data_IF_418280628446
#
_entry.id   IF_418280628446
#
_cell.length_a   1.000
_cell.length_b   1.000
_cell.length_c   1.000
_cell.angle_alpha   90.00
_cell.angle_beta   90.00
_cell.angle_gamma   90.00
#
_symmetry.space_group_name_H-M   'P 1'
#
loop_
_entity.id
_entity.type
_entity.pdbx_description
1 polymer ?
#
# COMPACT_ATOMS: atom_id res chain seq x y z
N UNK A 1 -11.61 0.13 -11.82
CA UNK A 1 -10.59 0.48 -12.41
C UNK A 1 -9.41 -0.49 -12.12
N UNK A 2 -8.60 -1.57 -13.03
CA UNK A 2 -7.68 -2.49 -12.52
C UNK A 2 -6.54 -2.00 -13.10
N UNK A 3 -5.60 -1.37 -12.02
CA UNK A 3 -3.88 -1.21 -12.49
C UNK A 3 -3.27 -2.55 -12.66
N UNK A 4 -2.83 -2.90 -13.15
CA UNK A 4 -1.84 -4.44 -13.79
C UNK A 4 -0.26 -3.71 -13.63
N UNK A 5 -0.17 -4.67 -12.19
CA UNK A 5 1.58 -4.40 -12.32
C UNK A 5 2.35 -5.18 -13.78
N UNK A 6 2.87 -4.51 -14.32
CA UNK A 6 4.07 -4.94 -15.16
C UNK A 6 5.02 -6.36 -14.85
N UNK A 7 5.83 -5.61 -13.58
CA UNK A 7 6.79 -6.39 -12.63
C UNK A 7 5.79 -6.21 -11.85
N UNK A 8 6.08 -7.73 -11.19
CA UNK A 8 5.27 -8.07 -9.54
C UNK A 8 6.53 -7.49 -9.07
N UNK A 9 7.14 -6.43 -8.78
CA UNK A 9 7.77 -5.53 -7.56
C UNK A 9 7.55 -4.14 -7.68
N UNK A 10 7.48 -3.54 -6.45
CA UNK A 10 6.41 -2.72 -6.23
C UNK A 10 7.94 -1.01 -6.35
N UNK A 11 8.88 -1.74 -5.93
CA UNK A 11 9.72 -0.57 -6.44
C UNK A 11 10.25 -0.08 -7.67
N UNK A 12 10.04 -0.97 -8.71
CA UNK A 12 10.07 -1.68 -10.09
C UNK A 12 9.01 -1.79 -11.25
N UNK A 13 7.84 -1.17 -10.82
CA UNK A 13 6.87 -1.73 -11.63
C UNK A 13 6.48 -0.71 -12.53
N UNK A 14 5.20 -0.56 -13.03
CA UNK A 14 4.31 0.32 -14.31
C UNK A 14 3.49 -0.09 -14.27
N UNK A 15 2.14 0.44 -13.43
CA UNK A 15 0.83 0.19 -13.50
C UNK A 15 0.39 0.81 -14.61
N UNK A 16 -0.53 -0.56 -15.48
CA UNK A 16 -1.14 -0.67 -16.65
C UNK A 16 -2.66 -0.64 -16.27
N UNK A 17 -3.21 -0.14 -17.26
CA UNK A 17 -4.60 -0.86 -17.19
C UNK A 17 -5.16 -1.78 -18.08
N UNK A 18 -6.15 -2.24 -18.55
CA UNK A 18 -6.44 -3.54 -19.33
C UNK A 18 -6.49 -3.43 -21.05
N UNK A 19 -6.84 -2.28 -20.88
CA UNK A 19 -5.94 -1.41 -22.61
C UNK A 19 -4.82 -0.88 -22.99
N UNK A 20 -3.43 -1.19 -21.96
CA UNK A 20 -2.40 -1.28 -22.02
C UNK A 20 -1.47 -0.01 -22.12
N UNK A 21 -2.67 1.11 -21.67
CA UNK A 21 -2.04 1.94 -20.93
C UNK A 21 -1.32 2.39 -19.98
N UNK A 22 0.05 2.95 -19.74
CA UNK A 22 0.64 2.86 -17.99
C UNK A 22 0.21 4.26 -17.98
N UNK A 23 -0.36 4.34 -16.53
CA UNK A 23 -1.20 5.46 -15.52
C UNK A 23 0.32 5.59 -14.32
N UNK A 24 0.67 5.09 -14.36
CA UNK A 24 1.40 4.94 -13.25
C UNK A 24 3.49 4.62 -13.09
N UNK A 25 4.37 5.09 -12.98
CA UNK A 25 5.62 4.29 -12.96
C UNK A 25 6.14 4.47 -11.82
N UNK A 26 6.78 3.42 -10.95
CA UNK A 26 7.22 3.30 -9.68
C UNK A 26 8.81 3.05 -10.24
N UNK A 27 10.03 4.01 -9.83
CA UNK A 27 11.60 3.82 -9.94
C UNK A 27 12.16 4.07 -8.25
N UNK A 28 12.89 3.06 -8.38
CA UNK A 28 13.57 3.27 -6.59
C UNK A 28 14.95 3.32 -6.94
N UNK A 29 15.49 4.44 -6.68
CA UNK A 29 17.15 4.89 -6.73
C UNK A 29 17.65 4.52 -5.70
N UNK A 30 18.75 3.76 -5.58
CA UNK A 30 19.63 3.28 -4.39
C UNK A 30 20.16 4.58 -4.28
N UNK A 31 20.17 5.73 -3.30
CA UNK A 31 21.28 6.89 -2.80
C UNK A 31 22.94 6.18 -2.15
N UNK A 32 22.52 4.96 -1.55
CA UNK A 32 24.11 4.65 -1.16
C UNK A 32 23.98 3.45 -0.50
N UNK A 33 24.82 2.09 -1.19
CA UNK A 33 24.86 0.83 -0.61
C UNK A 33 25.31 0.68 0.81
N UNK A 34 25.85 1.78 1.04
CA UNK A 34 26.53 1.67 2.46
C UNK A 34 25.65 1.85 4.05
N UNK A 35 24.64 3.31 3.25
CA UNK A 35 23.58 4.02 3.84
C UNK A 35 22.25 2.84 3.96
N UNK A 36 22.17 2.11 3.30
CA UNK A 36 21.05 1.93 3.38
C UNK A 36 19.44 2.41 2.60
N UNK A 37 20.11 3.91 1.94
CA UNK A 37 18.73 4.81 2.02
C UNK A 37 18.50 4.59 0.44
N UNK A 38 17.41 4.87 0.15
CA UNK A 38 16.42 4.25 -1.36
C UNK A 38 14.97 5.40 -1.38
N UNK A 39 15.45 6.09 -2.62
CA UNK A 39 14.24 6.68 -2.94
C UNK A 39 13.23 6.17 -4.04
N UNK A 40 11.91 5.69 -3.60
CA UNK A 40 11.05 5.79 -4.90
C UNK A 40 10.32 6.88 -5.11
N UNK A 41 10.11 7.27 -6.58
CA UNK A 41 9.67 8.10 -7.18
C UNK A 41 8.58 7.62 -8.09
N UNK A 42 6.90 7.68 -7.78
CA UNK A 42 5.80 7.42 -8.55
C UNK A 42 5.66 8.76 -9.40
N UNK A 43 5.66 8.33 -10.72
CA UNK A 43 5.74 9.36 -11.70
C UNK A 43 4.39 8.79 -12.65
N UNK A 44 3.21 9.48 -13.11
CA UNK A 44 2.44 9.55 -13.84
C UNK A 44 1.78 10.42 -15.38
N UNK A 45 1.59 9.85 -16.85
CA UNK A 45 1.90 10.65 -17.48
C UNK A 45 1.32 11.55 -16.96
N UNK A 46 1.89 13.03 -17.70
CA UNK A 46 1.77 14.56 -17.32
C UNK A 46 2.28 15.39 -18.33
N UNK A 47 1.58 16.65 -18.76
CA UNK A 47 2.38 17.45 -19.92
C UNK A 47 3.77 17.67 -19.27
N UNK A 48 4.23 18.20 -18.26
CA UNK A 48 5.51 18.59 -17.87
C UNK A 48 5.71 17.93 -16.55
N UNK A 49 7.41 17.82 -16.51
CA UNK A 49 7.90 16.79 -15.13
C UNK A 49 7.33 16.99 -14.27
N UNK A 50 7.28 18.37 -13.61
CA UNK A 50 6.86 18.60 -12.74
C UNK A 50 5.43 18.41 -12.00
N UNK A 51 4.69 18.43 -12.74
CA UNK A 51 3.78 17.74 -12.99
C UNK A 51 3.50 16.34 -12.78
N UNK A 52 4.12 15.43 -13.00
CA UNK A 52 4.62 13.78 -13.50
C UNK A 52 4.57 13.35 -12.39
N UNK A 53 5.32 13.84 -11.56
CA UNK A 53 5.95 13.29 -9.75
C UNK A 53 4.83 13.52 -8.98
N UNK A 54 4.32 12.39 -8.65
CA UNK A 54 2.69 12.21 -7.95
C UNK A 54 3.65 11.56 -6.56
N UNK A 55 4.38 11.52 -6.22
CA UNK A 55 5.17 11.20 -5.02
C UNK A 55 6.70 10.94 -5.24
N UNK A 56 7.20 11.21 -3.61
CA UNK A 56 8.94 10.74 -3.84
C UNK A 56 8.48 10.43 -2.52
N UNK A 57 9.33 8.97 -2.07
CA UNK A 57 9.30 7.89 -0.74
C UNK A 57 10.65 7.97 -0.41
N UNK A 58 10.83 8.58 0.13
CA UNK A 58 12.68 8.26 0.78
C UNK A 58 12.64 7.26 2.41
N UNK A 59 12.79 5.88 1.70
CA UNK A 59 13.45 4.75 2.58
C UNK A 59 14.90 4.80 3.27
N UNK A 60 14.39 5.41 4.47
CA UNK A 60 15.45 5.58 5.68
C UNK A 60 15.96 4.00 5.78
N UNK A 61 17.13 3.99 6.29
CA UNK A 61 18.31 2.46 6.74
C UNK A 61 17.16 2.57 8.63
N UNK A 62 17.72 1.30 9.30
CA UNK A 62 17.17 0.68 10.48
C UNK A 62 16.65 2.06 11.27
N UNK A 63 15.31 2.29 11.95
CA UNK A 63 14.99 2.82 13.20
C UNK A 63 14.36 4.07 12.63
N UNK A 64 14.78 4.29 11.17
CA UNK A 64 13.94 5.65 10.94
C UNK A 64 12.48 5.31 10.57
N UNK A 65 11.72 6.16 10.77
CA UNK A 65 10.48 5.82 9.76
C UNK A 65 10.72 6.60 8.01
N UNK A 66 9.97 6.10 7.15
CA UNK A 66 10.38 6.09 5.67
C UNK A 66 9.86 7.72 5.79
N UNK A 67 10.17 9.04 4.90
CA UNK A 67 9.24 10.18 4.55
C UNK A 67 8.76 9.88 3.25
N UNK A 68 7.48 11.00 2.85
CA UNK A 68 6.93 10.53 1.86
C UNK A 68 6.69 12.40 1.58
N UNK A 69 7.24 12.44 0.13
CA UNK A 69 6.92 14.20 -0.54
C UNK A 69 5.97 13.63 -1.51
N UNK A 70 4.60 14.93 -1.34
CA UNK A 70 3.90 14.64 -2.40
C UNK A 70 3.32 16.56 -2.25
N UNK A 71 2.41 16.34 -3.02
CA UNK A 71 1.47 17.51 -3.09
C UNK A 71 -0.37 16.83 -3.15
N UNK A 72 -0.23 15.86 -3.44
CA UNK A 72 -1.62 14.98 -3.81
C UNK A 72 -2.47 15.06 -2.00
N UNK A 73 -1.91 15.27 -1.09
CA UNK A 73 -2.28 15.70 0.33
C UNK A 73 -3.82 16.34 0.05
N UNK A 74 -3.33 18.01 -0.14
CA UNK A 74 -3.72 19.17 0.25
C UNK A 74 -3.63 20.16 -0.61
N UNK A 75 -3.13 19.98 -2.01
CA UNK A 75 -2.96 20.55 -3.07
C UNK A 75 -1.56 21.29 -2.56
N UNK A 76 -0.91 21.16 -1.45
CA UNK A 76 0.91 22.07 -1.46
C UNK A 76 1.92 20.78 -1.03
N UNK A 77 2.87 21.00 -1.16
CA UNK A 77 4.31 19.96 -1.08
C UNK A 77 4.40 19.90 0.18
N UNK A 78 4.03 18.69 0.58
CA UNK A 78 4.40 18.37 2.16
C UNK A 78 5.17 17.49 2.38
N UNK A 79 6.19 17.27 3.09
CA UNK A 79 7.41 16.29 3.52
C UNK A 79 6.42 16.17 4.92
N UNK A 80 6.05 14.64 4.69
CA UNK A 80 5.18 13.58 5.83
C UNK A 80 6.42 12.59 6.91
N UNK A 81 6.56 12.16 7.54
CA UNK A 81 6.75 10.54 8.09
C UNK A 81 5.85 9.78 8.12
N UNK A 82 5.87 8.89 7.34
CA UNK A 82 5.04 7.47 6.97
C UNK A 82 4.35 7.21 7.89
N UNK A 83 4.73 7.06 9.48
CA UNK A 83 3.60 6.73 10.27
C UNK A 83 3.06 7.69 10.81
N UNK A 84 2.79 8.72 10.41
CA UNK A 84 2.04 10.15 10.35
C UNK A 84 1.04 9.80 9.17
N UNK A 85 1.77 9.83 7.97
CA UNK A 85 0.59 9.54 6.93
C UNK A 85 -0.36 8.35 7.05
N UNK A 86 0.43 7.04 7.27
CA UNK A 86 0.24 5.77 7.69
C UNK A 86 -0.32 5.40 8.94
N UNK A 87 -1.01 5.91 10.06
CA UNK A 87 -0.92 5.48 11.32
C UNK A 87 -1.84 4.69 11.66
N UNK A 88 -1.04 4.27 13.11
CA UNK A 88 -1.58 3.00 13.37
C UNK A 88 -3.09 3.34 14.61
N UNK A 89 -3.96 2.41 14.72
CA UNK A 89 -5.18 2.02 15.68
C UNK A 89 -4.86 2.92 17.13
N UNK A 90 -4.76 3.84 17.93
CA UNK A 90 -4.91 4.29 18.90
C UNK A 90 -5.74 2.93 19.70
N UNK A 91 -6.71 2.10 19.45
CA UNK A 91 -6.82 0.73 20.25
C UNK A 91 -6.16 -0.14 20.31
N UNK A 92 -5.13 -0.63 19.41
CA UNK A 92 -4.04 -1.64 19.27
C UNK A 92 -3.36 -1.71 20.21
N UNK A 93 -3.26 0.23 21.77
CA UNK A 93 -2.39 -0.31 22.18
C UNK A 93 -2.04 -1.39 23.65
N UNK A 94 -3.04 -1.85 23.78
CA UNK A 94 -3.62 -3.04 24.40
C UNK A 94 -3.19 -4.44 24.65
N UNK A 95 -2.32 -5.28 23.42
CA UNK A 95 -2.51 -6.37 22.76
C UNK A 95 -1.34 -6.52 22.37
N UNK A 96 -0.23 -6.34 22.83
CA UNK A 96 1.31 -6.07 22.53
C UNK A 96 2.04 -7.32 21.75
N UNK A 97 1.21 -8.32 22.41
CA UNK A 97 1.66 -9.63 21.56
C UNK A 97 0.87 -9.96 20.09
N UNK A 98 -0.25 -9.55 20.65
CA UNK A 98 -1.20 -9.67 18.89
C UNK A 98 -0.94 -8.81 17.97
N UNK A 99 -0.81 -7.45 18.18
CA UNK A 99 -0.02 -6.50 17.12
C UNK A 99 0.97 -7.14 16.21
N UNK A 100 1.83 -7.77 16.72
CA UNK A 100 3.20 -8.32 15.36
C UNK A 100 2.87 -8.66 13.88
N UNK A 101 1.33 -9.19 14.07
CA UNK A 101 0.52 -9.49 13.10
C UNK A 101 -0.46 -8.86 11.59
N UNK A 102 -0.36 -7.59 12.51
CA UNK A 102 -2.13 -7.10 12.20
C UNK A 102 -1.40 -5.82 11.30
N UNK A 103 -1.43 -5.93 10.40
CA UNK A 103 -1.19 -5.24 9.57
C UNK A 103 -1.79 -4.11 9.10
N UNK A 104 -2.71 -3.84 9.76
CA UNK A 104 -3.71 -2.33 10.17
C UNK A 104 -2.99 -0.99 10.01
N UNK A 105 -3.55 -0.20 8.69
CA UNK A 105 -2.76 1.16 8.97
C UNK A 105 -4.02 1.95 8.07
N UNK A 106 -3.81 3.19 8.81
CA UNK A 106 -5.16 4.30 8.98
C UNK A 106 -4.46 5.34 7.98
N UNK A 107 -5.29 6.14 7.32
CA UNK A 107 -5.10 7.51 6.81
C UNK A 107 -6.36 8.19 6.77
N UNK A 108 -6.39 9.63 6.58
CA UNK A 108 -6.97 10.60 6.69
C UNK A 108 -6.54 10.70 5.04
N UNK A 109 -8.06 10.37 4.02
CA UNK A 109 -8.06 10.79 2.72
C UNK A 109 -8.16 12.99 2.22
N UNK A 110 -8.12 12.90 0.97
CA UNK A 110 -8.28 14.42 0.58
C UNK A 110 -9.89 14.76 0.82
N UNK A 111 -10.80 13.56 1.24
CA UNK A 111 -12.30 14.16 1.33
C UNK A 111 -12.54 13.94 2.31
N UNK A 112 -11.87 14.10 3.98
CA UNK A 112 -11.83 14.05 5.19
C UNK A 112 -12.21 12.64 5.52
N UNK A 113 -12.25 11.82 4.70
CA UNK A 113 -12.93 10.64 5.51
C UNK A 113 -11.62 9.31 5.78
N UNK A 114 -11.42 8.63 7.25
CA UNK A 114 -10.38 8.04 7.58
C UNK A 114 -10.71 6.53 6.32
N UNK A 115 -9.31 5.97 6.28
CA UNK A 115 -9.39 4.98 5.26
C UNK A 115 -8.36 4.15 6.34
N UNK A 116 -8.78 2.53 5.47
CA UNK A 116 -7.91 1.90 6.15
C UNK A 116 -7.30 0.63 5.28
N UNK A 117 -6.15 0.40 5.47
CA UNK A 117 -5.49 -0.68 4.73
C UNK A 117 -4.98 -1.99 5.77
N UNK A 118 -5.51 -3.32 5.01
CA UNK A 118 -5.75 -4.41 6.13
C UNK A 118 -4.91 -5.37 4.93
N UNK A 119 -4.20 -6.30 5.64
CA UNK A 119 -3.99 -7.63 4.71
C UNK A 119 -4.92 -8.90 5.29
N UNK A 120 -5.41 -9.33 4.56
CA UNK A 120 -6.67 -10.20 4.12
C UNK A 120 -5.74 -11.65 3.94
N UNK A 121 -6.04 -12.77 4.43
CA UNK A 121 -5.38 -13.67 4.44
C UNK A 121 -6.06 -14.57 3.34
N UNK A 122 -5.48 -15.11 1.64
CA UNK A 122 -5.68 -15.50 0.55
C UNK A 122 -6.25 -14.59 -0.10
N UNK A 123 -6.44 -13.31 0.37
CA UNK A 123 -7.25 -12.49 -0.57
C UNK A 123 -5.42 -11.51 -0.83
N UNK A 124 -5.04 -11.55 -0.23
CA UNK A 124 -4.17 -9.57 -0.29
C UNK A 124 -4.73 -8.14 0.49
N UNK A 125 -3.99 -7.30 -0.21
CA UNK A 125 -4.15 -5.68 0.80
C UNK A 125 -5.16 -5.28 0.40
N UNK A 126 -6.66 -5.12 1.40
CA UNK A 126 -7.63 -4.26 0.96
C UNK A 126 -7.56 -2.61 1.61
N UNK A 127 -8.09 -2.12 1.24
CA UNK A 127 -8.28 -0.29 1.59
C UNK A 127 -10.21 -0.39 1.84
N UNK A 128 -10.51 -0.18 3.03
CA UNK A 128 -12.30 0.16 3.06
C UNK A 128 -11.97 1.30 3.79
N UNK A 129 -13.16 2.42 3.22
CA UNK A 129 -13.38 3.37 4.52
C UNK A 129 -13.85 3.04 5.69
N UNK A 130 -13.09 3.43 6.68
CA UNK A 130 -13.12 2.98 8.03
C UNK A 130 -14.27 3.01 8.44
N UNK A 131 -15.54 4.18 7.99
CA UNK A 131 -17.01 4.51 8.78
C UNK A 131 -17.91 3.74 8.00
N UNK A 132 -18.23 3.87 7.17
CA UNK A 132 -18.88 2.60 5.66
C UNK A 132 -18.36 1.51 5.68
N UNK A 133 -17.12 1.10 5.41
CA UNK A 133 -16.78 -0.42 5.85
C UNK A 133 -16.52 -0.57 4.26
N UNK A 134 -17.28 0.31 3.15
CA UNK A 134 -17.23 -0.02 1.56
C UNK A 134 -15.41 -0.37 1.27
N UNK A 135 -15.41 -1.54 0.60
CA UNK A 135 -14.02 -1.28 -0.05
C UNK A 135 -14.13 -0.30 -0.86
N UNK A 136 -12.45 0.29 -0.83
CA UNK A 136 -11.95 1.34 -1.95
C UNK A 136 -10.97 0.19 -2.76
N UNK A 137 -9.97 -0.17 -2.63
CA UNK A 137 -9.33 -0.83 -3.51
C UNK A 137 -8.56 -2.03 -3.13
N UNK A 138 -8.18 -3.13 -4.02
CA UNK A 138 -7.90 -4.59 -3.09
C UNK A 138 -6.57 -5.02 -4.65
N UNK A 139 -5.25 -4.97 -3.89
CA UNK A 139 -4.60 -5.85 -4.72
C UNK A 139 -4.48 -7.73 -4.16
N UNK A 140 -4.73 -7.70 -5.46
CA UNK A 140 -4.70 -9.60 -5.62
C UNK A 140 -4.11 -9.89 -6.82
N UNK A 141 -4.21 -10.92 -7.05
CA UNK A 141 -3.76 -11.83 -8.26
C UNK A 141 -4.90 -12.68 -9.22
N UNK A 142 -4.75 -13.17 -10.08
CA UNK A 142 -6.00 -13.37 -10.69
C UNK A 142 -5.41 -13.40 -12.51
N UNK A 143 -6.22 -14.68 -12.91
CA UNK A 143 -5.77 -14.62 -14.57
C UNK A 143 -6.63 -13.55 -15.89
N UNK A 144 -6.03 -12.87 -16.66
CA UNK A 144 -6.73 -11.86 -17.06
C UNK A 144 -7.38 -12.05 -18.38
N UNK A 145 -9.03 -11.88 -18.03
CA UNK A 145 -9.56 -12.79 -19.07
C UNK A 145 -9.68 -11.60 -20.34
N UNK A 146 -9.37 -10.62 -20.14
CA UNK A 146 -9.68 -9.59 -21.02
C UNK A 146 -8.45 -8.36 -21.34
N UNK A 147 -8.16 -7.84 -22.74
CA UNK A 147 -7.14 -6.60 -23.01
C UNK A 147 -6.19 -7.02 -22.95
N UNK A 148 -5.02 -6.05 -22.81
CA UNK A 148 -3.64 -6.39 -22.89
C UNK A 148 -3.17 -7.74 -22.88
N UNK A 149 -3.23 -8.02 -21.20
CA UNK A 149 -2.39 -9.07 -20.32
C UNK A 149 -3.38 -10.16 -20.74
N UNK A 150 -4.47 -10.34 -21.60
CA UNK A 150 -5.25 -11.58 -21.60
C UNK A 150 -4.47 -12.54 -21.57
N UNK A 151 -5.17 -13.64 -20.89
CA UNK A 151 -4.87 -15.21 -20.85
C UNK A 151 -3.30 -15.20 -20.11
N UNK A 152 -2.58 -14.31 -19.17
CA UNK A 152 -1.48 -13.91 -18.29
C UNK A 152 -2.37 -13.85 -16.84
N UNK A 153 -1.76 -14.77 -15.92
CA UNK A 153 -1.72 -14.47 -14.36
C UNK A 153 -1.01 -13.51 -13.75
N UNK A 154 -1.77 -11.93 -13.27
CA UNK A 154 -1.60 -10.73 -13.15
C UNK A 154 -1.56 -10.83 -11.62
N UNK A 155 -0.34 -9.77 -10.83
CA UNK A 155 -0.91 -8.83 -10.31
C UNK A 155 -1.46 -7.78 -10.33
N UNK A 156 -2.54 -7.45 -9.61
CA UNK A 156 -3.32 -5.55 -10.07
C UNK A 156 -3.68 -4.90 -8.87
N UNK A 157 -3.99 -4.12 -8.86
CA UNK A 157 -4.50 -3.36 -7.84
C UNK A 157 -5.77 -2.67 -8.43
N UNK A 158 -7.23 -3.73 -8.09
CA UNK A 158 -8.56 -3.17 -8.35
C UNK A 158 -8.52 -1.53 -7.55
N UNK A 159 -9.03 -0.92 -8.44
CA UNK A 159 -9.55 0.52 -7.41
C UNK A 159 -11.25 0.75 -7.94
N UNK A 160 -12.08 0.74 -6.83
CA UNK A 160 -13.26 0.77 -7.14
C UNK A 160 -13.42 2.29 -7.17
N UNK A 161 -14.83 2.91 -7.22
CA UNK A 161 -15.32 4.81 -7.81
C UNK A 161 -15.55 4.61 -6.29
N UNK A 162 -14.80 6.01 -6.29
CA UNK A 162 -14.90 6.93 -4.80
C UNK A 162 -14.59 8.38 -4.80
N UNK A 163 -14.18 8.87 -4.17
CA UNK A 163 -14.37 10.36 -3.56
C UNK A 163 -12.86 10.19 -3.15
N UNK A 164 -12.25 9.29 -2.96
CA UNK A 164 -11.02 9.37 -2.78
C UNK A 164 -9.62 9.09 -3.80
N UNK A 165 -8.70 10.00 -3.98
CA UNK A 165 -7.96 10.46 -5.07
C UNK A 165 -7.30 9.26 -5.03
N UNK A 166 -7.12 8.56 -6.64
CA UNK A 166 -6.80 7.74 -7.01
C UNK A 166 -5.21 7.74 -6.31
N UNK A 167 -4.22 8.74 -7.10
CA UNK A 167 -2.76 9.05 -6.71
C UNK A 167 -2.20 8.87 -4.86
N UNK A 168 -3.83 9.20 -3.99
CA UNK A 168 -3.62 8.74 -2.56
C UNK A 168 -3.06 7.16 -2.57
N UNK A 169 -4.81 6.63 -3.20
CA UNK A 169 -4.42 5.33 -3.52
C UNK A 169 -3.37 4.08 -3.91
N UNK A 170 -2.43 5.00 -4.96
CA UNK A 170 -1.31 3.94 -5.26
C UNK A 170 -0.21 4.45 -4.27
N UNK A 171 0.12 5.94 -3.73
CA UNK A 171 0.82 6.09 -2.94
C UNK A 171 1.42 5.41 -1.81
N UNK A 172 -0.14 5.06 -1.31
CA UNK A 172 -0.40 4.17 0.24
C UNK A 172 -0.22 2.54 0.03
N UNK A 173 -0.92 2.73 -1.28
CA UNK A 173 -0.30 0.93 -1.72
C UNK A 173 0.95 0.15 -1.89
N UNK A 174 1.87 1.60 -2.46
CA UNK A 174 3.19 1.16 -2.76
C UNK A 174 3.88 0.99 -1.49
N UNK A 175 3.40 2.09 -0.63
CA UNK A 175 4.09 1.94 0.93
C UNK A 175 3.78 0.80 1.60
N UNK A 176 2.75 0.12 1.70
CA UNK A 176 2.34 -1.07 2.03
C UNK A 176 2.78 -2.04 1.66
N UNK A 177 2.42 -2.18 0.30
CA UNK A 177 3.23 -3.28 -0.35
C UNK A 177 4.82 -3.54 -0.29
N UNK A 178 5.74 -2.68 -0.43
CA UNK A 178 6.97 -2.26 -0.11
C UNK A 178 7.63 -3.17 1.58
N UNK A 179 6.10 -2.49 2.46
CA UNK A 179 6.72 -2.82 4.45
C UNK A 179 6.32 -4.33 4.43
N UNK A 180 5.49 -4.85 3.67
CA UNK A 180 4.82 -6.08 3.68
C UNK A 180 6.11 -7.18 3.06
N UNK A 181 6.65 -6.51 1.72
CA UNK A 181 7.71 -7.74 1.78
C UNK A 181 9.04 -7.28 2.54
N UNK A 182 9.07 -6.23 2.75
CA UNK A 182 10.74 -5.89 3.54
C UNK A 182 10.51 -7.00 5.33
N UNK A 183 8.89 -7.02 5.68
CA UNK A 183 8.65 -7.60 6.81
C UNK A 183 8.77 -9.52 6.46
N UNK A 184 8.32 -10.00 5.17
CA UNK A 184 9.04 -11.50 4.82
C UNK A 184 10.28 -11.58 4.92
N UNK A 185 11.42 -10.42 4.12
CA UNK A 185 12.20 -11.14 3.51
C UNK A 185 13.41 -10.95 5.29
N UNK A 186 12.59 -11.04 6.27
CA UNK A 186 13.41 -10.35 7.45
C UNK A 186 13.16 -11.39 8.23
N UNK A 187 14.70 -12.37 8.35
CA UNK A 187 14.66 -13.76 8.70
C UNK A 187 14.02 -13.50 10.09
N UNK A 188 14.33 -12.79 11.03
CA UNK A 188 13.98 -12.43 12.56
C UNK A 188 12.06 -11.80 12.65
N UNK A 189 11.58 -11.19 11.56
CA UNK A 189 9.98 -11.81 11.72
C UNK A 189 9.90 -13.12 11.72
N UNK A 190 10.12 -13.74 10.58
CA UNK A 190 9.88 -14.96 10.41
C UNK A 190 9.70 -16.22 11.57
N UNK A 191 10.31 -15.99 12.05
CA UNK A 191 10.78 -16.67 13.88
C UNK A 191 9.53 -16.67 14.48
N UNK A 192 8.42 -15.57 14.39
CA UNK A 192 7.49 -14.97 15.62
C UNK A 192 5.88 -15.64 14.94
N UNK A 193 5.70 -16.33 13.74
CA UNK A 193 4.42 -16.04 13.08
C UNK A 193 4.04 -17.43 13.18
N UNK A 194 5.39 -18.49 13.23
CA UNK A 194 5.28 -19.74 13.58
C UNK A 194 3.59 -20.91 14.88
N UNK A 195 3.41 -19.95 15.66
CA UNK A 195 2.55 -19.66 17.12
C UNK A 195 1.46 -19.68 17.09
N UNK A 196 0.75 -18.96 16.18
CA UNK A 196 -0.60 -18.54 16.75
C UNK A 196 -1.62 -19.00 16.15
N UNK A 197 -2.03 -20.04 16.18
CA UNK A 197 -3.33 -20.23 16.10
C UNK A 197 -4.38 -19.63 17.11
N UNK A 198 -4.70 -18.70 16.23
CA UNK A 198 -5.80 -17.89 16.90
C UNK A 198 -7.36 -19.11 17.33
N UNK A 199 -7.35 -18.78 18.94
CA UNK A 199 -9.15 -19.73 19.02
C UNK A 199 -10.04 -19.03 18.56
N UNK A 200 -10.89 -19.87 17.96
CA UNK A 200 -12.09 -19.69 17.23
C UNK A 200 -13.30 -18.90 18.11
N UNK A 201 -13.36 -17.51 17.52
CA UNK A 201 -14.52 -16.89 18.15
C UNK A 201 -15.51 -17.38 18.12
N UNK A 202 -15.86 -18.06 19.14
CA UNK A 202 -17.41 -18.56 19.70
C UNK A 202 -17.89 -17.78 20.59
N UNK A 203 -19.19 -17.76 19.47
CA UNK A 203 -20.66 -16.92 18.96
C UNK A 203 -21.15 -17.67 20.50
N UNK A 204 -22.11 -16.83 21.22
CA UNK A 204 -22.88 -16.70 22.54
C UNK A 204 -23.90 -17.56 22.40
N UNK A 205 -24.36 -18.26 23.89
CA UNK A 205 -25.89 -18.59 23.60
C UNK A 205 -26.45 -17.72 24.70
N UNK A 206 -27.53 -16.92 24.36
CA UNK A 206 -28.68 -15.99 25.44
C UNK A 206 -29.14 -17.07 26.80
N UNK A 207 -29.29 -16.62 27.97
CA UNK A 207 -30.01 -17.43 28.75
C UNK A 207 -31.21 -16.29 29.42
#
# INVERSE_FOLDING_TARGET
MNLYLVHNDPERTTLVSSNGVAHYQVRTLRKSMLSGSAVSTIIRPAPTMNESIVAEIEWKGWCKAPIVRSNVFDGTAQELPVNELLYKSPSAKFGALRDLCHSKRYFLGNDDKVYRWKVVKGIGSVLTCAKTRKEIARFTEDVVTEGFFRGQKKWYLQVQPSTLDVDMVVITFIIMEKKRRDEVEDPLAVRVLEHDEDPAEGGGIEG
#
